data_IF_675777983641
#
_entry.id   IF_675777983641
#
_cell.length_a   1.000
_cell.length_b   1.000
_cell.length_c   1.000
_cell.angle_alpha   90.00
_cell.angle_beta   90.00
_cell.angle_gamma   90.00
#
_symmetry.space_group_name_H-M   'P 1'
#
loop_
_entity.id
_entity.type
_entity.pdbx_description
1 polymer ?
#
# COMPACT_ATOMS: atom_id res chain seq x y z
N UNK A 1 26.73 5.26 -5.27
CA UNK A 1 28.07 5.32 -4.76
C UNK A 1 28.28 6.82 -5.09
N UNK A 2 28.80 7.98 -4.06
CA UNK A 2 28.89 9.14 -4.37
C UNK A 2 30.61 9.26 -4.35
N UNK A 3 31.39 9.60 -5.41
CA UNK A 3 32.56 9.84 -5.52
C UNK A 3 33.04 11.01 -5.17
N UNK A 4 34.18 11.67 -4.02
CA UNK A 4 34.69 12.57 -3.63
C UNK A 4 36.11 12.43 -4.26
N UNK A 5 35.80 13.42 -5.71
CA UNK A 5 37.17 14.18 -5.76
C UNK A 5 37.97 15.17 -4.84
N UNK A 6 38.65 14.55 -3.89
CA UNK A 6 39.36 15.73 -3.23
C UNK A 6 41.17 15.35 -3.90
N UNK A 7 41.25 16.80 -4.29
CA UNK A 7 42.83 16.80 -4.56
C UNK A 7 43.21 16.84 -3.57
N UNK A 8 44.04 16.09 -3.91
CA UNK A 8 45.31 16.08 -2.79
C UNK A 8 45.83 16.79 -1.61
N UNK A 9 44.80 16.45 -0.74
CA UNK A 9 44.31 16.87 0.80
C UNK A 9 45.32 16.36 1.55
N UNK A 10 46.31 16.55 2.15
CA UNK A 10 47.34 15.99 3.00
C UNK A 10 47.53 16.20 4.29
N UNK A 11 46.37 15.72 4.27
CA UNK A 11 45.96 15.82 5.80
C UNK A 11 44.62 14.89 6.48
N UNK A 12 44.75 14.28 7.73
CA UNK A 12 43.78 13.45 7.77
C UNK A 12 42.36 13.46 8.10
N UNK A 13 41.75 13.23 6.91
CA UNK A 13 40.51 13.70 7.03
C UNK A 13 39.38 13.04 7.35
N UNK A 14 38.83 13.00 9.00
CA UNK A 14 37.71 12.35 9.62
C UNK A 14 36.38 13.43 8.66
N UNK A 15 36.17 12.01 8.25
CA UNK A 15 34.66 12.35 7.37
C UNK A 15 34.19 11.81 8.59
N UNK A 16 33.42 12.78 9.32
CA UNK A 16 32.38 13.02 10.58
C UNK A 16 31.10 12.18 9.91
N UNK A 17 31.04 11.35 9.44
CA UNK A 17 29.58 10.99 8.69
C UNK A 17 28.66 10.54 9.93
N UNK A 18 27.96 11.87 10.29
CA UNK A 18 26.90 11.48 11.37
C UNK A 18 25.54 11.30 10.91
N UNK A 19 25.60 10.34 9.68
CA UNK A 19 24.52 9.81 9.17
C UNK A 19 24.37 8.54 10.26
N UNK A 20 25.48 7.99 11.05
CA UNK A 20 25.96 6.51 11.55
C UNK A 20 24.93 7.05 13.02
N UNK A 21 24.32 8.33 13.61
CA UNK A 21 23.87 8.35 14.40
C UNK A 21 22.38 8.67 14.52
N UNK A 22 21.82 8.90 12.76
CA UNK A 22 20.56 8.34 12.55
C UNK A 22 20.34 6.59 12.20
N UNK A 23 21.05 5.84 13.34
CA UNK A 23 20.44 4.84 13.59
C UNK A 23 19.75 4.63 14.16
N UNK A 24 18.20 4.27 13.09
CA UNK A 24 17.08 3.72 13.71
C UNK A 24 16.32 3.95 15.22
N UNK A 25 16.35 5.49 15.70
CA UNK A 25 16.03 5.89 17.05
C UNK A 25 14.60 4.98 16.87
N UNK A 26 14.27 4.07 18.41
CA UNK A 26 13.32 3.67 18.38
C UNK A 26 11.94 5.03 18.77
N UNK A 27 10.57 4.78 18.20
CA UNK A 27 9.89 5.78 18.44
C UNK A 27 9.80 6.76 20.13
N UNK A 28 10.59 6.09 20.97
CA UNK A 28 10.18 5.94 22.54
C UNK A 28 11.05 6.95 22.65
N UNK A 29 12.16 7.08 22.11
CA UNK A 29 13.16 7.94 21.84
C UNK A 29 13.24 9.53 21.02
N UNK A 30 11.90 9.56 19.83
CA UNK A 30 11.74 10.81 19.61
C UNK A 30 11.03 11.62 20.25
N UNK A 31 11.38 12.48 20.03
CA UNK A 31 10.90 13.96 20.20
C UNK A 31 9.44 14.21 19.55
N UNK A 32 8.32 14.77 20.32
CA UNK A 32 6.61 15.02 19.85
C UNK A 32 6.44 15.48 18.28
N UNK A 33 7.52 16.38 17.96
CA UNK A 33 7.34 16.65 16.84
C UNK A 33 7.75 15.61 15.84
N UNK A 34 8.77 15.24 15.65
CA UNK A 34 9.07 13.86 14.69
C UNK A 34 8.62 13.10 15.09
N UNK A 35 7.58 12.33 15.88
CA UNK A 35 6.78 11.50 15.94
C UNK A 35 5.34 12.06 14.94
N UNK A 36 4.92 13.77 15.43
CA UNK A 36 3.69 13.90 14.57
C UNK A 36 4.38 14.22 13.23
N UNK A 37 5.97 13.97 12.69
CA UNK A 37 6.10 14.11 11.35
C UNK A 37 5.86 13.12 10.64
N UNK A 38 6.46 12.07 11.59
CA UNK A 38 6.53 10.57 11.01
C UNK A 38 5.32 9.41 11.21
N UNK A 39 4.10 10.03 11.47
CA UNK A 39 2.85 9.68 11.73
C UNK A 39 2.08 9.88 10.16
N UNK A 40 2.61 11.32 10.03
CA UNK A 40 1.69 12.49 8.56
C UNK A 40 2.79 11.32 7.44
N UNK A 41 3.80 10.98 7.63
CA UNK A 41 4.83 10.54 6.39
C UNK A 41 4.19 9.01 6.38
N UNK A 42 3.74 8.39 6.99
CA UNK A 42 3.53 6.83 7.13
C UNK A 42 1.75 6.82 6.75
N UNK A 43 1.25 8.19 7.26
CA UNK A 43 -0.51 7.98 6.67
C UNK A 43 0.12 8.28 5.38
N UNK A 44 0.33 9.10 4.58
CA UNK A 44 0.64 9.60 3.14
C UNK A 44 1.45 8.29 2.86
N UNK A 45 1.87 7.46 2.93
CA UNK A 45 2.49 6.28 2.17
C UNK A 45 1.38 5.74 1.87
N UNK A 46 0.92 5.29 3.51
CA UNK A 46 -0.76 4.35 3.67
C UNK A 46 -1.46 4.40 2.33
N UNK A 47 -2.17 5.69 2.23
CA UNK A 47 -2.46 6.39 1.21
C UNK A 47 -2.68 5.92 -0.32
N UNK A 48 -1.22 6.21 -0.26
CA UNK A 48 -0.31 6.06 -1.88
C UNK A 48 -0.07 4.93 -1.86
N UNK A 49 -0.41 3.66 -1.18
CA UNK A 49 -0.78 2.19 -1.72
C UNK A 49 -2.07 1.75 -1.81
N UNK A 50 -2.93 2.47 -1.17
CA UNK A 50 -4.12 2.00 -1.03
C UNK A 50 -4.93 2.82 -2.44
N UNK A 51 -4.31 3.70 -2.74
CA UNK A 51 -5.03 4.34 -3.81
C UNK A 51 -4.27 3.57 -5.10
N UNK A 52 -2.93 3.37 -5.15
CA UNK A 52 -2.45 2.41 -6.25
C UNK A 52 -3.19 1.18 -6.28
N UNK A 53 -3.42 0.16 -5.10
CA UNK A 53 -4.20 -0.51 -5.00
C UNK A 53 -6.09 -0.74 -5.51
N UNK A 54 -6.28 0.17 -4.98
CA UNK A 54 -7.74 0.69 -5.98
C UNK A 54 -7.87 1.04 -7.31
N UNK A 55 -6.85 1.55 -7.48
CA UNK A 55 -6.65 1.83 -9.16
C UNK A 55 -6.15 0.99 -10.01
N UNK A 56 -5.41 -0.31 -9.51
CA UNK A 56 -5.35 -1.34 -10.49
C UNK A 56 -6.42 -2.51 -10.27
N UNK A 57 -7.30 -2.81 -9.22
CA UNK A 57 -8.51 -3.31 -8.95
C UNK A 57 -9.48 -2.70 -9.79
N UNK A 58 -10.05 -1.39 -9.73
CA UNK A 58 -10.81 -0.67 -10.70
C UNK A 58 -10.58 -0.85 -12.30
N UNK A 59 -8.83 -1.23 -12.63
CA UNK A 59 -8.47 -1.17 -14.20
C UNK A 59 -8.84 -2.82 -14.34
N UNK A 60 -8.64 -4.01 -13.74
CA UNK A 60 -8.95 -5.27 -13.65
C UNK A 60 -10.51 -5.43 -13.80
N UNK A 61 -11.30 -5.08 -12.80
CA UNK A 61 -13.12 -4.56 -12.63
C UNK A 61 -13.59 -4.15 -14.61
N UNK A 62 -12.98 -3.10 -14.44
CA UNK A 62 -13.29 -2.30 -15.81
C UNK A 62 -13.21 -3.30 -16.97
N UNK A 63 -11.94 -3.85 -16.76
CA UNK A 63 -11.62 -4.59 -18.30
C UNK A 63 -12.74 -6.13 -18.14
N UNK A 64 -12.85 -6.50 -17.01
CA UNK A 64 -13.53 -7.65 -16.78
C UNK A 64 -15.12 -7.53 -17.23
N UNK A 65 -15.69 -6.14 -16.98
CA UNK A 65 -16.70 -6.04 -17.24
C UNK A 65 -16.95 -5.71 -18.28
N UNK A 66 -16.30 -5.35 -19.39
CA UNK A 66 -16.49 -4.90 -20.77
C UNK A 66 -15.90 -6.38 -21.33
N UNK A 67 -15.39 -7.15 -21.13
CA UNK A 67 -15.55 -8.73 -21.22
C UNK A 67 -16.80 -9.62 -21.21
N UNK A 68 -16.99 -9.50 -20.09
CA UNK A 68 -18.55 -10.05 -19.62
C UNK A 68 -19.47 -9.58 -20.53
N UNK A 69 -19.62 -8.05 -20.90
CA UNK A 69 -21.09 -7.12 -21.62
C UNK A 69 -20.85 -8.08 -23.14
N UNK A 70 -19.88 -8.47 -23.63
CA UNK A 70 -19.13 -8.26 -25.39
C UNK A 70 -19.75 -10.24 -25.28
N UNK A 71 -19.45 -10.69 -23.81
CA UNK A 71 -19.65 -12.50 -23.69
C UNK A 71 -20.85 -12.48 -24.24
N UNK A 72 -22.00 -11.34 -23.35
CA UNK A 72 -23.46 -10.99 -23.15
C UNK A 72 -24.35 -10.67 -24.19
N UNK A 73 -23.54 -9.89 -25.00
CA UNK A 73 -23.96 -9.32 -26.22
C UNK A 73 -24.00 -10.39 -27.31
N UNK A 74 -23.00 -11.31 -27.27
CA UNK A 74 -22.58 -13.03 -28.29
C UNK A 74 -23.73 -13.48 -27.76
N UNK A 75 -23.83 -13.77 -26.85
CA UNK A 75 -24.62 -15.17 -26.47
C UNK A 75 -26.58 -14.87 -26.78
N UNK A 76 -27.07 -13.31 -26.45
CA UNK A 76 -27.90 -12.87 -26.57
C UNK A 76 -28.53 -12.85 -28.78
N UNK A 77 -27.32 -12.62 -29.28
CA UNK A 77 -27.53 -12.74 -30.79
C UNK A 77 -27.74 -14.63 -31.22
N UNK A 78 -27.27 -15.48 -30.45
CA UNK A 78 -27.50 -17.21 -30.59
C UNK A 78 -28.67 -17.54 -30.18
N UNK A 79 -29.36 -16.76 -29.16
CA UNK A 79 -30.55 -17.23 -28.73
C UNK A 79 -30.51 -18.32 -28.01
N UNK A 80 -29.95 -19.16 -27.71
CA UNK A 80 -29.97 -20.71 -26.95
C UNK A 80 -29.25 -20.24 -25.83
N UNK A 81 -30.43 -20.17 -24.83
CA UNK A 81 -30.37 -20.01 -23.39
C UNK A 81 -29.80 -21.76 -23.03
N UNK A 82 -28.82 -22.14 -23.07
CA UNK A 82 -28.06 -22.77 -22.33
C UNK A 82 -28.51 -23.17 -21.34
N UNK A 83 -27.90 -24.20 -20.15
CA UNK A 83 -28.45 -24.14 -18.95
C UNK A 83 -27.16 -23.99 -18.17
N UNK A 84 -26.20 -24.12 -19.36
CA UNK A 84 -24.58 -23.98 -18.77
C UNK A 84 -24.13 -22.46 -19.13
N UNK A 85 -25.01 -21.70 -19.40
CA UNK A 85 -25.13 -20.33 -19.43
C UNK A 85 -25.10 -19.63 -18.11
N UNK A 86 -26.46 -19.97 -18.16
CA UNK A 86 -26.96 -19.59 -16.89
C UNK A 86 -26.12 -20.07 -15.55
N UNK A 87 -25.92 -21.03 -15.30
CA UNK A 87 -24.71 -21.45 -14.05
C UNK A 87 -23.42 -20.81 -14.36
N UNK A 88 -22.71 -20.75 -15.52
CA UNK A 88 -21.60 -20.14 -15.91
C UNK A 88 -21.50 -18.68 -15.46
N UNK A 89 -22.76 -18.23 -15.68
CA UNK A 89 -23.25 -16.45 -15.27
C UNK A 89 -23.07 -16.45 -13.61
N UNK A 90 -24.39 -17.35 -12.52
CA UNK A 90 -24.06 -17.75 -11.55
C UNK A 90 -22.71 -17.77 -11.00
N UNK A 91 -21.83 -18.54 -11.52
CA UNK A 91 -20.55 -18.96 -11.06
C UNK A 91 -19.25 -17.70 -10.86
N UNK A 92 -19.81 -17.03 -12.37
CA UNK A 92 -18.74 -15.72 -12.38
C UNK A 92 -18.84 -14.77 -11.78
N UNK A 93 -20.68 -14.60 -10.99
CA UNK A 93 -20.64 -13.95 -10.17
C UNK A 93 -20.30 -14.08 -8.56
N UNK A 94 -20.60 -15.20 -8.17
CA UNK A 94 -19.96 -15.77 -6.89
C UNK A 94 -18.11 -15.37 -6.80
N UNK A 95 -17.93 -16.16 -8.17
CA UNK A 95 -16.18 -15.65 -8.19
C UNK A 95 -15.58 -14.63 -7.98
N UNK A 96 -16.67 -13.21 -8.64
CA UNK A 96 -16.13 -11.89 -8.88
C UNK A 96 -16.54 -11.51 -7.26
N UNK A 97 -17.54 -11.51 -6.79
CA UNK A 97 -18.03 -11.56 -5.10
C UNK A 97 -16.99 -12.14 -4.44
N UNK A 98 -16.57 -13.63 -4.48
CA UNK A 98 -15.23 -13.90 -3.62
C UNK A 98 -13.89 -13.23 -3.68
N UNK A 99 -13.97 -12.68 -4.84
CA UNK A 99 -12.50 -12.04 -5.09
C UNK A 99 -12.84 -10.58 -4.58
N UNK A 100 -13.96 -9.89 -5.05
CA UNK A 100 -13.84 -8.25 -4.10
C UNK A 100 -13.49 -8.67 -2.22
N UNK A 101 -14.06 -9.50 -1.69
CA UNK A 101 -14.08 -9.98 -0.58
C UNK A 101 -12.48 -10.41 0.04
N UNK A 102 -11.88 -10.93 -0.79
CA UNK A 102 -10.42 -11.04 -0.78
C UNK A 102 -9.61 -9.88 -0.98
N UNK A 103 -10.46 -9.39 -1.50
CA UNK A 103 -9.26 -7.54 -2.03
C UNK A 103 -8.75 -6.92 -0.66
N UNK A 104 -10.15 -6.85 0.17
CA UNK A 104 -9.74 -6.34 1.36
C UNK A 104 -9.35 -7.05 2.65
N UNK A 105 -8.12 -7.82 2.44
CA UNK A 105 -6.97 -8.14 2.98
C UNK A 105 -6.36 -7.44 3.16
N UNK A 106 -5.85 -6.43 4.20
CA UNK A 106 -4.97 -5.85 4.10
C UNK A 106 -3.40 -6.77 4.25
N UNK A 107 -2.81 -5.73 3.31
CA UNK A 107 -1.23 -6.68 2.78
C UNK A 107 -0.43 -6.53 4.91
N UNK A 108 1.16 -7.44 4.56
CA UNK A 108 1.70 -7.17 5.33
C UNK A 108 2.69 -6.49 6.14
N UNK A 109 2.74 -5.23 4.61
CA UNK A 109 3.43 -3.76 4.76
C UNK A 109 2.11 -3.08 5.33
N UNK A 110 0.87 -3.10 5.04
CA UNK A 110 -0.18 -2.24 5.53
C UNK A 110 -0.40 -2.75 6.96
N UNK A 111 -0.35 -3.81 7.41
CA UNK A 111 -0.29 -4.10 8.36
C UNK A 111 0.80 -3.16 9.69
N UNK A 112 1.88 -3.59 9.39
CA UNK A 112 3.45 -3.18 9.78
C UNK A 112 3.09 -1.57 9.91
N UNK A 113 2.72 -0.79 8.74
CA UNK A 113 2.19 0.68 9.10
C UNK A 113 1.15 1.22 10.12
N UNK A 114 0.06 -0.09 9.72
CA UNK A 114 -1.16 0.34 11.26
C UNK A 114 -0.01 0.10 12.42
N UNK A 115 0.49 -0.97 12.76
CA UNK A 115 1.26 -1.30 14.25
C UNK A 115 1.84 -0.39 14.86
N UNK A 116 2.62 0.18 13.41
CA UNK A 116 3.51 1.33 14.58
C UNK A 116 2.82 2.53 13.94
N UNK A 117 1.81 2.98 13.46
CA UNK A 117 1.03 4.12 13.86
C UNK A 117 -0.15 4.02 15.35
N UNK A 118 -0.48 2.73 15.87
CA UNK A 118 -0.97 2.52 16.67
C UNK A 118 0.00 2.85 18.01
N UNK A 119 1.46 2.29 18.08
CA UNK A 119 2.77 2.57 18.49
C UNK A 119 3.22 3.93 18.78
N UNK A 120 2.90 4.92 17.82
CA UNK A 120 3.20 6.69 18.05
C UNK A 120 1.87 7.01 18.94
N UNK A 121 0.95 6.40 18.13
CA UNK A 121 -0.28 7.03 19.23
C UNK A 121 -0.64 6.39 20.43
N UNK A 122 0.33 5.66 20.71
CA UNK A 122 0.18 5.38 22.36
C UNK A 122 1.32 5.97 23.64
N UNK A 123 2.72 6.17 22.45
CA UNK A 123 3.45 6.80 23.16
C UNK A 123 3.38 8.36 22.96
N UNK A 124 2.23 9.47 22.37
CA UNK A 124 1.54 10.19 22.30
C UNK A 124 0.82 10.59 22.92
N UNK A 125 -0.12 9.81 23.61
CA UNK A 125 -0.86 9.49 24.75
C UNK A 125 -0.49 9.22 26.04
N UNK A 126 1.04 8.81 26.16
CA UNK A 126 1.57 8.47 27.38
C UNK A 126 2.38 9.74 27.95
N UNK A 127 2.92 10.59 26.64
CA UNK A 127 3.12 12.00 27.20
C UNK A 127 2.00 13.35 27.23
N UNK A 128 1.14 12.71 27.07
CA UNK A 128 -0.21 13.40 27.54
C UNK A 128 -0.27 15.00 26.39
N UNK A 129 0.11 14.52 25.49
CA UNK A 129 -0.05 15.44 24.66
C UNK A 129 -1.50 15.21 23.44
N UNK A 130 -1.86 13.81 24.00
CA UNK A 130 -3.06 13.60 23.45
C UNK A 130 -3.95 13.05 24.18
#
# INVERSE_FOLDING_TARGET
MRDFNSGDINGDVTINDHSTEQKFKLFIHCDNDELLSEEQHRLKVLEKERKRKSTLALKILAGCGILMLFAGGWYYIHGQWDLVSSLTGFAGGLFSLATICRSDVPTTFEKRQLDALQEINLILRERDVR
#
